data_IF_851402635973
#
_entry.id   IF_851402635973
#
_cell.length_a   1.000
_cell.length_b   1.000
_cell.length_c   1.000
_cell.angle_alpha   90.00
_cell.angle_beta   90.00
_cell.angle_gamma   90.00
#
_symmetry.space_group_name_H-M   'P 1'
#
loop_
_entity.id
_entity.type
_entity.pdbx_description
1 polymer ?
#
# COMPACT_ATOMS: atom_id res chain seq x y z
N UNK A 1 -23.26 18.60 -1.58
CA UNK A 1 -22.06 18.71 -0.77
C UNK A 1 -21.70 17.45 -0.39
N UNK A 2 -21.40 16.82 -1.81
CA UNK A 2 -20.08 15.19 -1.96
C UNK A 2 -19.19 15.69 -0.74
N UNK A 3 -19.57 15.17 0.30
CA UNK A 3 -18.10 14.57 0.97
C UNK A 3 -17.07 14.18 0.17
N UNK A 4 -15.62 14.48 -0.01
CA UNK A 4 -14.58 13.67 -0.71
C UNK A 4 -14.86 12.42 0.24
N UNK A 5 -15.28 11.06 -0.13
CA UNK A 5 -15.26 9.70 0.87
C UNK A 5 -13.79 9.60 0.76
N UNK A 6 -13.30 10.07 2.42
CA UNK A 6 -12.03 9.21 2.27
C UNK A 6 -11.90 8.26 1.63
N UNK A 7 -11.08 7.66 0.64
CA UNK A 7 -10.65 6.41 0.10
C UNK A 7 -10.28 5.94 1.10
N UNK A 8 -10.91 4.54 1.05
CA UNK A 8 -10.64 3.72 2.53
C UNK A 8 -9.45 3.48 1.73
N UNK A 9 -7.89 3.40 3.18
CA UNK A 9 -6.91 2.70 2.50
C UNK A 9 -7.17 1.41 1.98
N UNK A 10 -6.03 0.48 1.28
CA UNK A 10 -6.58 -0.66 0.36
C UNK A 10 -5.87 -1.86 1.51
N UNK A 11 -7.01 -1.91 2.51
CA UNK A 11 -7.47 -3.14 3.10
C UNK A 11 -8.62 -3.69 2.75
N UNK A 12 -7.80 -4.88 2.37
CA UNK A 12 -9.06 -6.06 1.64
C UNK A 12 -9.55 -6.70 2.87
N UNK A 13 -9.08 -7.23 3.77
CA UNK A 13 -9.09 -8.11 4.70
C UNK A 13 -10.24 -7.40 6.06
N UNK A 14 -9.97 -5.72 5.90
CA UNK A 14 -10.78 -5.46 6.92
C UNK A 14 -9.96 -5.44 8.65
N UNK A 15 -8.90 -5.53 8.25
CA UNK A 15 -8.15 -5.91 9.93
C UNK A 15 -7.88 -4.36 10.50
N UNK A 16 -7.63 -3.32 9.40
CA UNK A 16 -7.01 -1.97 10.01
C UNK A 16 -5.86 -1.62 9.62
N UNK A 17 -5.29 -2.48 8.81
CA UNK A 17 -3.81 -2.41 8.36
C UNK A 17 -3.64 -2.71 7.02
N UNK A 18 -2.76 -2.56 6.16
CA UNK A 18 -2.30 -2.78 5.09
C UNK A 18 -0.92 -3.97 5.04
N UNK A 19 -1.38 -5.10 5.08
CA UNK A 19 -0.35 -6.29 5.57
C UNK A 19 -0.13 -6.20 4.19
N UNK A 20 1.25 -7.41 4.06
CA UNK A 20 1.94 -8.17 2.72
C UNK A 20 0.62 -8.38 1.42
N UNK A 21 -0.50 -9.20 1.68
CA UNK A 21 -1.02 -9.52 1.16
C UNK A 21 -2.24 -8.35 0.54
N UNK A 22 -2.14 -7.62 0.94
CA UNK A 22 -3.22 -6.31 0.59
C UNK A 22 -2.08 -5.31 -0.14
N UNK A 23 -0.81 -4.77 -0.18
CA UNK A 23 0.88 -4.83 -0.70
C UNK A 23 0.48 -5.40 -1.71
N UNK A 24 0.80 -6.87 -1.95
CA UNK A 24 0.64 -7.60 -3.07
C UNK A 24 -0.65 -7.48 -4.13
N UNK A 25 -2.09 -7.59 -3.63
CA UNK A 25 -3.28 -7.05 -4.21
C UNK A 25 -3.00 -5.87 -4.97
N UNK A 26 -2.34 -4.79 -4.30
CA UNK A 26 -2.24 -3.23 -4.75
C UNK A 26 -1.56 -2.88 -6.30
N UNK A 27 0.03 -3.75 -5.64
CA UNK A 27 1.16 -4.15 -6.87
C UNK A 27 0.07 -4.63 -8.07
N UNK A 28 -0.26 -5.90 -7.72
CA UNK A 28 -1.20 -6.47 -9.13
C UNK A 28 -2.28 -5.64 -9.68
N UNK A 29 -3.14 -4.40 -9.04
CA UNK A 29 -3.85 -3.71 -9.95
C UNK A 29 -2.92 -2.74 -10.23
N UNK A 30 -1.79 -2.18 -10.10
CA UNK A 30 -1.27 -1.06 -10.02
C UNK A 30 -0.36 -1.61 -11.60
N UNK A 31 -0.22 -2.84 -11.67
CA UNK A 31 0.59 -2.82 -12.82
C UNK A 31 -0.42 -4.10 -14.22
N UNK A 32 -1.70 -3.94 -13.82
CA UNK A 32 -2.90 -4.25 -14.32
C UNK A 32 -2.40 -5.91 -14.97
N UNK A 33 -1.84 -6.17 -14.03
CA UNK A 33 -1.50 -8.02 -14.72
C UNK A 33 -1.78 -8.69 -13.44
N UNK A 34 -2.37 -10.25 -13.53
CA UNK A 34 -2.11 -11.02 -13.20
C UNK A 34 -0.91 -12.28 -13.02
N UNK A 35 -0.16 -11.89 -14.13
CA UNK A 35 1.12 -12.39 -14.22
C UNK A 35 2.35 -12.03 -13.94
N UNK A 36 2.65 -12.02 -12.74
CA UNK A 36 3.62 -11.25 -12.14
C UNK A 36 4.52 -12.33 -11.09
N UNK A 37 6.04 -12.60 -11.23
CA UNK A 37 6.72 -13.35 -10.04
C UNK A 37 6.70 -13.35 -9.19
N UNK A 38 6.50 -14.14 -8.60
CA UNK A 38 6.46 -14.22 -6.72
C UNK A 38 7.45 -13.57 -6.15
N UNK A 39 8.75 -13.44 -7.16
CA UNK A 39 10.08 -13.07 -6.21
C UNK A 39 9.82 -11.61 -6.59
N UNK A 40 9.68 -10.97 -7.50
CA UNK A 40 9.40 -9.38 -8.22
C UNK A 40 8.07 -9.09 -7.20
N UNK A 41 7.34 -9.71 -6.88
CA UNK A 41 6.19 -9.11 -5.82
C UNK A 41 6.55 -9.14 -4.37
N UNK A 42 7.34 -10.07 -4.13
CA UNK A 42 8.05 -9.99 -2.84
C UNK A 42 9.25 -8.53 -2.91
N UNK A 43 9.65 -8.56 -3.80
CA UNK A 43 10.71 -7.67 -4.11
C UNK A 43 9.91 -6.36 -4.24
N UNK A 44 8.80 -6.01 -4.65
CA UNK A 44 8.17 -4.68 -4.83
C UNK A 44 7.82 -4.67 -3.00
N UNK A 45 6.98 -5.41 -2.40
CA UNK A 45 6.32 -5.37 -1.12
C UNK A 45 7.47 -5.26 -0.48
N UNK A 46 8.65 -5.66 -0.09
CA UNK A 46 9.94 -5.25 0.66
C UNK A 46 10.28 -3.74 0.34
N UNK A 47 10.35 -3.32 -1.31
CA UNK A 47 10.80 -2.26 -1.26
C UNK A 47 9.49 -0.81 -0.90
N UNK A 48 8.41 -0.80 -0.39
CA UNK A 48 7.45 0.06 0.14
C UNK A 48 7.15 -0.20 1.39
N UNK A 49 7.64 -1.69 2.07
CA UNK A 49 7.77 -1.47 3.60
C UNK A 49 9.03 -0.97 3.95
N UNK A 50 9.74 -0.93 3.36
CA UNK A 50 11.27 -0.34 3.71
C UNK A 50 11.06 0.94 3.66
N UNK A 51 10.29 1.49 2.86
CA UNK A 51 10.18 3.40 2.59
C UNK A 51 8.70 3.79 3.59
N UNK A 52 8.20 2.75 3.92
CA UNK A 52 6.92 3.09 4.56
C UNK A 52 6.85 2.89 6.11
N UNK A 53 7.09 1.95 6.27
CA UNK A 53 7.42 0.72 7.55
C UNK A 53 8.28 1.01 8.63
N UNK A 54 7.55 2.18 9.58
CA UNK A 54 8.60 3.21 10.13
C UNK A 54 8.63 2.51 11.89
N UNK A 55 7.86 1.97 11.96
CA UNK A 55 7.89 0.95 13.48
C UNK A 55 8.42 -0.65 13.09
N UNK A 56 8.79 -1.28 11.99
CA UNK A 56 9.08 -2.74 11.61
C UNK A 56 8.28 -3.69 11.74
N UNK A 57 6.86 -3.09 11.84
CA UNK A 57 5.96 -4.79 12.25
C UNK A 57 5.93 -5.30 11.44
N UNK A 58 6.27 -4.87 9.53
CA UNK A 58 5.99 -5.32 8.21
C UNK A 58 4.81 -5.28 7.92
N UNK A 59 3.56 -4.33 8.54
CA UNK A 59 2.44 -3.72 7.89
C UNK A 59 2.30 -2.38 7.99
N UNK A 60 1.54 -1.71 7.14
CA UNK A 60 1.09 -0.09 7.15
C UNK A 60 -0.14 -0.20 8.31
N UNK A 61 0.31 0.98 9.02
CA UNK A 61 -0.68 1.49 9.59
C UNK A 61 -1.49 2.57 8.84
N UNK A 62 -2.62 3.17 8.72
CA UNK A 62 -2.95 3.95 8.18
C UNK A 62 -2.38 5.54 8.21
N UNK A 63 -1.72 5.49 9.83
CA UNK A 63 -0.92 6.53 9.91
C UNK A 63 0.13 6.89 8.65
N UNK A 64 1.25 5.58 9.13
CA UNK A 64 2.33 5.16 7.90
C UNK A 64 2.02 5.06 6.51
N UNK A 65 0.69 4.63 5.97
CA UNK A 65 0.39 5.31 4.71
C UNK A 65 -0.07 6.54 4.11
N UNK A 66 -0.46 7.48 5.45
CA UNK A 66 -0.58 9.05 5.10
C UNK A 66 0.97 9.58 4.78
N UNK A 67 1.72 9.37 5.36
CA UNK A 67 3.03 9.33 5.38
C UNK A 67 4.00 9.23 4.14
N UNK A 68 3.94 8.34 3.71
CA UNK A 68 4.19 7.52 2.55
C UNK A 68 3.64 8.02 1.60
N UNK A 69 2.31 8.61 1.57
CA UNK A 69 1.64 9.26 0.30
C UNK A 69 1.88 10.83 0.34
N UNK A 70 2.32 11.15 1.75
CA UNK A 70 2.63 12.76 2.04
C UNK A 70 4.00 13.25 1.37
N UNK A 71 5.21 11.84 1.27
CA UNK A 71 6.45 12.12 0.67
C UNK A 71 6.37 12.07 -0.79
N UNK A 72 5.15 11.73 -1.02
CA UNK A 72 5.32 11.05 -3.01
C UNK A 72 4.62 12.02 -3.09
N UNK A 73 4.70 13.42 -3.85
CA UNK A 73 3.59 14.44 -4.10
C UNK A 73 2.89 13.94 -5.61
N UNK A 74 3.98 13.03 -6.42
CA UNK A 74 3.52 12.47 -7.53
C UNK A 74 2.01 12.04 -7.01
N UNK A 75 1.39 11.50 -6.39
CA UNK A 75 0.32 10.50 -5.92
C UNK A 75 -1.08 11.65 -5.49
N UNK A 76 -0.70 12.60 -5.41
CA UNK A 76 -1.55 13.56 -4.68
C UNK A 76 -2.24 14.63 -5.71
N UNK A 77 -2.01 14.57 -7.04
CA UNK A 77 -1.99 14.92 -8.33
C UNK A 77 -3.25 14.74 -9.24
#
# INVERSE_FOLDING_TARGET
MASVGAACPPDFNENGFIDEEDLRTIILRLLHSEDVSEDLLADLTKHVLGESDLDNDNMLSFSEFEHAMAKSPDFMR
#
